data_IF_481568974032
#
_entry.id   IF_481568974032
#
_cell.length_a   1.000
_cell.length_b   1.000
_cell.length_c   1.000
_cell.angle_alpha   90.00
_cell.angle_beta   90.00
_cell.angle_gamma   90.00
#
_symmetry.space_group_name_H-M   'P 1'
#
loop_
_entity.id
_entity.type
_entity.pdbx_description
1 polymer ?
#
# COMPACT_ATOMS: atom_id res chain seq x y z
N UNK A 1 -12.99 -18.70 -9.33
CA UNK A 1 -14.31 -19.60 -10.54
C UNK A 1 -14.52 -20.94 -9.89
N UNK A 2 -13.95 -21.99 -10.18
CA UNK A 2 -13.48 -23.31 -9.59
C UNK A 2 -13.86 -23.31 -8.25
N UNK A 3 -12.77 -23.11 -7.54
CA UNK A 3 -12.93 -22.80 -6.05
C UNK A 3 -14.34 -22.28 -5.12
N UNK A 4 -14.67 -21.29 -6.31
CA UNK A 4 -16.36 -20.72 -5.72
C UNK A 4 -17.50 -21.02 -6.55
N UNK A 5 -17.17 -22.39 -6.90
CA UNK A 5 -18.45 -22.91 -8.10
C UNK A 5 -18.75 -21.84 -8.79
N UNK A 6 -18.20 -21.09 -9.38
CA UNK A 6 -19.13 -19.93 -9.94
C UNK A 6 -19.09 -19.80 -11.89
N UNK A 7 -20.35 -19.45 -12.16
CA UNK A 7 -21.01 -19.97 -13.55
C UNK A 7 -20.30 -18.94 -14.60
N UNK A 8 -20.12 -19.23 -15.76
CA UNK A 8 -18.94 -18.46 -16.23
C UNK A 8 -18.90 -16.69 -16.54
N UNK A 9 -19.92 -16.14 -16.32
CA UNK A 9 -20.03 -15.06 -16.67
C UNK A 9 -20.31 -14.01 -15.19
N UNK A 10 -20.30 -14.87 -13.95
CA UNK A 10 -19.98 -14.46 -12.40
C UNK A 10 -19.28 -13.18 -12.01
N UNK A 11 -19.47 -12.74 -11.88
CA UNK A 11 -18.16 -11.75 -10.69
C UNK A 11 -17.46 -12.44 -9.60
N UNK A 12 -15.75 -12.62 -9.96
CA UNK A 12 -14.81 -13.12 -8.64
C UNK A 12 -15.12 -12.76 -7.47
N UNK A 13 -15.39 -11.20 -7.47
CA UNK A 13 -15.00 -10.36 -6.77
C UNK A 13 -15.78 -10.83 -5.23
N UNK A 14 -16.65 -11.27 -5.15
CA UNK A 14 -17.44 -11.01 -4.11
C UNK A 14 -17.37 -12.70 -3.49
N UNK A 15 -16.84 -13.86 -4.20
CA UNK A 15 -15.89 -15.31 -4.12
C UNK A 15 -14.85 -14.73 -3.09
N UNK A 16 -13.37 -14.35 -3.91
CA UNK A 16 -12.56 -13.52 -3.60
C UNK A 16 -12.50 -12.88 -1.95
N UNK A 17 -13.48 -12.13 -1.69
CA UNK A 17 -13.69 -11.70 -0.77
C UNK A 17 -14.11 -12.93 0.34
N UNK A 18 -15.20 -13.32 0.25
CA UNK A 18 -15.16 -14.72 1.27
C UNK A 18 -14.43 -15.40 1.48
N UNK A 19 -13.80 -15.81 0.24
CA UNK A 19 -12.44 -16.62 0.89
C UNK A 19 -10.93 -15.70 1.21
N UNK A 20 -11.06 -14.61 1.74
CA UNK A 20 -9.98 -13.68 1.87
C UNK A 20 -8.71 -13.82 1.07
N UNK A 21 -8.81 -13.63 -0.41
CA UNK A 21 -7.88 -14.37 -1.75
C UNK A 21 -7.81 -12.61 -2.27
N UNK A 22 -6.54 -12.46 -1.56
CA UNK A 22 -5.92 -10.88 -2.50
C UNK A 22 -5.80 -10.81 -4.13
N UNK A 23 -6.06 -9.77 -4.51
CA UNK A 23 -5.68 -9.75 -5.98
C UNK A 23 -4.24 -9.82 -5.84
N UNK A 24 -3.46 -10.04 -7.24
CA UNK A 24 -1.86 -9.81 -7.69
C UNK A 24 -1.62 -8.12 -7.67
N UNK A 25 -2.96 -7.50 -7.75
CA UNK A 25 -2.43 -6.20 -7.49
C UNK A 25 -2.44 -5.79 -5.75
N UNK A 26 -3.41 -5.92 -5.42
CA UNK A 26 -3.29 -6.28 -3.70
C UNK A 26 -2.41 -6.57 -3.01
N UNK A 27 -1.93 -7.74 -3.02
CA UNK A 27 -0.31 -8.56 -3.15
C UNK A 27 0.58 -7.83 -3.26
N UNK A 28 0.83 -7.24 -4.15
CA UNK A 28 2.17 -5.56 -4.90
C UNK A 28 1.85 -4.71 -3.97
N UNK A 29 0.42 -3.94 -3.79
CA UNK A 29 0.55 -2.74 -2.92
C UNK A 29 1.13 -3.73 -1.37
N UNK A 30 0.43 -4.19 -0.73
CA UNK A 30 1.38 -4.74 0.77
C UNK A 30 2.82 -5.00 0.67
N UNK A 31 2.91 -5.85 -0.64
CA UNK A 31 4.36 -6.21 -0.30
C UNK A 31 4.71 -4.66 -0.34
N UNK A 32 5.03 -3.73 -1.32
CA UNK A 32 6.00 -2.51 -1.70
C UNK A 32 5.51 -1.84 -0.25
N UNK A 33 3.85 -1.53 0.14
CA UNK A 33 4.37 -0.92 1.35
C UNK A 33 4.87 -1.35 2.72
N UNK A 34 4.68 -2.32 2.99
CA UNK A 34 5.77 -3.25 4.01
C UNK A 34 6.79 -3.03 3.68
N UNK A 35 7.07 -3.26 2.14
CA UNK A 35 9.18 -2.90 2.17
C UNK A 35 9.26 -1.58 2.61
N UNK A 36 8.71 -0.54 2.41
CA UNK A 36 8.99 1.11 2.61
C UNK A 36 8.77 1.32 4.38
N UNK A 37 7.68 0.59 5.06
CA UNK A 37 8.22 0.62 6.11
C UNK A 37 9.13 0.00 7.02
N UNK A 38 9.83 -1.01 6.29
CA UNK A 38 10.74 -1.80 6.87
C UNK A 38 12.16 -0.84 6.65
N UNK A 39 12.31 0.16 5.48
CA UNK A 39 13.03 1.03 5.55
C UNK A 39 14.15 2.15 6.07
N UNK A 40 13.10 2.47 6.96
CA UNK A 40 13.18 3.87 7.96
C UNK A 40 13.86 4.39 7.54
N UNK A 41 12.72 5.10 5.92
CA UNK A 41 12.51 6.18 5.30
C UNK A 41 12.42 7.39 5.61
N UNK A 42 13.24 9.01 5.90
CA UNK A 42 12.55 10.11 5.67
C UNK A 42 11.41 10.38 5.69
N UNK A 43 10.46 10.84 6.17
CA UNK A 43 9.21 11.64 6.30
C UNK A 43 9.59 13.22 5.97
N UNK A 44 8.34 13.92 5.80
CA UNK A 44 8.13 14.86 5.44
C UNK A 44 8.19 16.15 6.51
N UNK A 45 8.36 15.60 7.87
CA UNK A 45 8.68 16.41 8.98
C UNK A 45 10.21 16.20 9.15
N UNK A 46 10.90 15.40 8.84
CA UNK A 46 12.28 15.07 9.09
C UNK A 46 13.48 16.12 7.89
N UNK A 47 12.55 17.43 6.85
CA UNK A 47 13.04 17.71 6.35
C UNK A 47 12.69 19.63 5.75
N UNK A 48 11.70 19.64 6.57
CA UNK A 48 10.85 20.70 6.81
C UNK A 48 10.79 21.18 8.35
N UNK A 49 11.07 22.30 8.67
CA UNK A 49 11.29 22.84 9.92
C UNK A 49 9.65 23.36 10.08
N UNK A 50 9.06 23.22 9.49
CA UNK A 50 7.22 23.76 9.84
C UNK A 50 6.22 22.31 9.58
N UNK A 51 5.39 22.71 10.39
CA UNK A 51 4.44 21.51 10.66
C UNK A 51 3.29 21.75 8.72
N UNK A 52 3.59 20.66 8.23
CA UNK A 52 3.05 20.46 6.90
C UNK A 52 2.32 19.54 6.41
N UNK A 53 0.67 19.47 5.76
CA UNK A 53 -0.53 18.77 5.90
C UNK A 53 0.01 17.48 5.63
N UNK A 54 1.32 17.39 4.85
CA UNK A 54 1.75 16.12 4.52
C UNK A 54 2.89 15.62 5.77
N UNK A 55 3.22 16.06 6.89
CA UNK A 55 4.02 15.78 7.42
C UNK A 55 4.46 14.35 7.28
N UNK A 56 3.67 13.76 7.86
CA UNK A 56 3.19 12.17 8.45
C UNK A 56 3.98 11.31 6.54
N UNK A 57 4.01 11.98 5.80
CA UNK A 57 4.18 11.36 3.91
C UNK A 57 5.12 10.88 4.55
N UNK A 58 6.15 10.03 3.32
CA UNK A 58 7.07 9.31 3.05
C UNK A 58 7.24 10.75 2.31
N UNK A 59 8.65 11.37 2.15
CA UNK A 59 9.70 11.68 1.41
C UNK A 59 9.86 11.27 -0.28
N UNK A 60 9.08 12.12 -1.20
CA UNK A 60 9.72 11.09 -2.83
C UNK A 60 10.71 12.32 -3.30
N UNK A 61 11.97 11.38 -3.05
CA UNK A 61 12.94 12.18 -4.20
C UNK A 61 12.90 12.47 -5.73
N UNK A 62 12.58 14.22 -6.11
CA UNK A 62 13.00 14.18 -7.42
C UNK A 62 13.64 13.52 -8.18
N UNK A 63 13.24 13.02 -9.14
CA UNK A 63 14.10 12.00 -10.41
C UNK A 63 13.68 12.16 -11.61
N UNK A 64 14.44 11.67 -12.52
CA UNK A 64 13.75 12.09 -14.11
C UNK A 64 13.79 10.58 -14.57
N UNK A 65 13.98 9.21 -13.94
CA UNK A 65 14.13 7.86 -14.70
C UNK A 65 12.95 7.46 -14.46
N UNK A 66 12.21 6.66 -15.28
CA UNK A 66 10.89 5.55 -15.11
C UNK A 66 11.69 4.65 -14.62
N UNK A 67 12.52 3.95 -14.45
CA UNK A 67 13.27 2.99 -13.82
C UNK A 67 13.11 3.59 -12.22
N UNK A 68 13.65 4.72 -12.04
CA UNK A 68 13.70 4.69 -10.60
C UNK A 68 12.47 4.90 -10.16
N UNK A 69 11.41 5.45 -10.62
CA UNK A 69 9.75 5.59 -10.38
C UNK A 69 9.55 4.14 -9.90
N UNK A 70 10.17 3.35 -11.05
CA UNK A 70 9.41 1.54 -10.26
C UNK A 70 10.38 0.74 -9.03
N UNK A 71 11.41 1.52 -9.08
CA UNK A 71 11.96 0.63 -7.67
C UNK A 71 11.20 0.67 -6.54
N UNK A 72 10.65 -0.67 -6.08
CA UNK A 72 9.95 -1.20 -4.91
C UNK A 72 9.90 0.18 -3.26
N UNK A 73 11.02 0.66 -3.27
CA UNK A 73 11.30 2.19 -2.30
C UNK A 73 10.81 3.22 -2.99
N UNK A 74 10.89 3.50 -4.17
CA UNK A 74 10.11 4.66 -4.35
C UNK A 74 8.69 4.84 -4.07
N UNK A 75 7.74 3.45 -5.19
CA UNK A 75 6.55 3.26 -5.51
C UNK A 75 5.75 2.89 -4.46
N UNK A 76 6.62 2.25 -3.38
CA UNK A 76 6.24 1.58 -1.94
C UNK A 76 5.91 2.85 -1.46
N UNK A 77 6.43 4.29 -1.32
CA UNK A 77 6.74 5.33 -0.76
C UNK A 77 5.63 6.39 -1.18
N UNK A 78 5.03 5.94 -2.64
CA UNK A 78 3.87 7.05 -3.46
C UNK A 78 2.55 6.19 -2.66
N UNK A 79 2.89 5.05 -2.82
CA UNK A 79 1.80 3.93 -2.36
C UNK A 79 1.03 4.27 -0.89
N UNK A 80 1.99 4.30 -0.06
CA UNK A 80 1.79 4.81 1.41
C UNK A 80 1.21 5.99 1.65
N UNK A 81 1.66 7.09 0.59
CA UNK A 81 1.18 8.59 0.81
C UNK A 81 -0.25 8.51 0.05
N UNK A 82 -0.82 7.82 -0.56
CA UNK A 82 -2.29 7.39 -1.48
C UNK A 82 -2.89 6.44 -0.35
N UNK A 83 -2.68 6.03 0.94
CA UNK A 83 -3.48 5.46 1.55
C UNK A 83 -4.88 6.61 2.74
N UNK A 84 -5.16 6.15 2.89
CA UNK A 84 -6.53 6.61 3.57
C UNK A 84 -5.94 7.17 4.72
N UNK A 85 -6.15 7.83 5.47
CA UNK A 85 -6.00 9.04 6.57
C UNK A 85 -5.82 7.33 8.00
N UNK A 86 -6.74 6.70 7.65
CA UNK A 86 -6.75 5.77 9.02
C UNK A 86 -5.53 5.03 8.78
N UNK A 87 -4.32 5.13 7.92
CA UNK A 87 -3.45 4.50 7.84
C UNK A 87 -2.06 5.46 9.02
N UNK A 88 -2.61 6.98 8.67
CA UNK A 88 -1.17 7.74 9.27
C UNK A 88 -0.81 7.19 10.76
N UNK A 89 0.94 7.17 10.23
CA UNK A 89 1.22 6.16 11.93
C UNK A 89 1.07 5.34 12.16
N UNK A 90 0.93 4.42 11.29
CA UNK A 90 0.52 3.06 11.67
C UNK A 90 2.15 2.41 11.15
N UNK A 91 2.69 1.37 11.95
CA UNK A 91 3.68 1.40 11.48
C UNK A 91 3.76 -0.50 12.10
N UNK A 92 4.67 -1.44 11.22
CA UNK A 92 5.29 -2.96 11.38
C UNK A 92 3.57 -3.36 11.59
N UNK A 93 3.38 -4.05 12.48
CA UNK A 93 2.26 -5.33 12.78
C UNK A 93 1.35 -4.58 12.45
N UNK A 94 0.52 -3.56 13.31
CA UNK A 94 -0.41 -2.94 12.76
C UNK A 94 -0.32 -2.78 12.07
N UNK A 95 0.05 -1.57 11.28
CA UNK A 95 -0.14 -1.41 9.81
C UNK A 95 -0.17 -2.84 8.72
N UNK A 96 0.79 -3.63 8.54
CA UNK A 96 0.10 -4.84 8.34
C UNK A 96 -1.19 -5.52 8.43
N UNK A 97 -1.78 -5.67 9.63
CA UNK A 97 -3.13 -6.40 9.62
C UNK A 97 -3.78 -5.26 9.29
N UNK A 98 -4.31 -3.65 9.50
CA UNK A 98 -5.10 -3.24 9.01
C UNK A 98 -4.73 -2.76 7.72
N UNK A 99 -3.79 -3.26 6.65
CA UNK A 99 -3.76 -2.84 5.55
C UNK A 99 -4.14 -4.62 5.15
N UNK A 100 -3.98 -5.35 5.08
CA UNK A 100 -4.55 -7.05 4.76
C UNK A 100 -5.89 -6.83 5.09
N UNK A 101 -6.56 -6.21 5.50
CA UNK A 101 -8.13 -6.46 6.16
C UNK A 101 -8.51 -5.33 4.91
N UNK A 102 -8.07 -4.22 5.07
CA UNK A 102 -8.54 -3.47 3.77
C UNK A 102 -8.56 -3.39 2.47
N UNK A 103 -7.49 -4.10 2.09
CA UNK A 103 -7.24 -4.63 1.06
C UNK A 103 -7.73 -5.91 0.45
N UNK A 104 -8.33 -7.09 1.72
CA UNK A 104 -9.30 -8.05 1.59
C UNK A 104 -11.31 -7.43 0.79
N UNK A 105 -10.69 -6.28 1.19
CA UNK A 105 -12.33 -5.71 1.24
C UNK A 105 -12.81 -5.14 0.44
N UNK A 106 -11.19 -5.29 -0.93
CA UNK A 106 -11.81 -4.00 -2.18
C UNK A 106 -11.35 -4.62 -2.64
#
# INVERSE_FOLDING_TARGET
RILANLQPRESCREAFKALKIRTVVALYIEAVTLHVDNLDLPRCDAIHSYSTRQARNYYLPTHRTTLYTKKPSYIGRQLFNSLPRQFEGLRGRTLKHQLQQWLEQN
#
